data_IF_258166203277
#
_entry.id   IF_258166203277
#
_cell.length_a   1.000
_cell.length_b   1.000
_cell.length_c   1.000
_cell.angle_alpha   90.00
_cell.angle_beta   90.00
_cell.angle_gamma   90.00
#
_symmetry.space_group_name_H-M   'P 1'
#
loop_
_entity.id
_entity.type
_entity.pdbx_description
1 polymer ?
#
# COMPACT_ATOMS: atom_id res chain seq x y z
N UNK A 1 20.69 16.44 -2.68
CA UNK A 1 19.43 15.77 -2.00
C UNK A 1 19.50 15.56 -0.76
N UNK A 2 19.13 15.65 0.16
CA UNK A 2 19.18 15.37 1.52
C UNK A 2 18.43 14.18 1.49
N UNK A 3 19.57 13.14 2.09
CA UNK A 3 19.23 11.66 2.38
C UNK A 3 18.36 10.82 2.29
N UNK A 4 17.45 11.92 3.37
CA UNK A 4 15.77 11.23 3.77
C UNK A 4 15.09 11.92 2.81
N UNK A 5 14.67 12.60 1.87
CA UNK A 5 13.33 13.03 1.18
C UNK A 5 13.82 12.03 0.47
N UNK A 6 11.90 11.30 0.28
CA UNK A 6 11.76 10.41 -0.95
C UNK A 6 10.35 11.09 -1.27
N UNK A 7 10.52 10.57 -2.97
CA UNK A 7 9.91 11.69 -3.91
C UNK A 7 8.66 10.35 -4.33
N UNK A 8 7.24 10.42 -4.29
CA UNK A 8 6.41 10.15 -4.98
C UNK A 8 5.40 10.63 -5.87
N UNK A 9 4.57 10.24 -6.49
CA UNK A 9 3.42 11.03 -7.56
C UNK A 9 1.84 10.92 -7.05
N UNK A 10 1.55 11.86 -6.71
CA UNK A 10 -0.01 11.28 -6.55
C UNK A 10 -0.69 11.55 -7.46
N UNK A 11 -1.63 11.29 -8.23
CA UNK A 11 -2.36 11.62 -9.64
C UNK A 11 -3.90 11.27 -9.25
N UNK A 12 -4.56 12.47 -9.34
CA UNK A 12 -6.10 12.30 -8.64
C UNK A 12 -6.77 12.86 -10.26
N UNK A 13 -7.53 12.28 -10.69
CA UNK A 13 -8.57 12.47 -11.97
C UNK A 13 -9.04 14.17 -11.89
N UNK A 14 -8.87 14.36 -12.95
CA UNK A 14 -9.19 15.90 -12.79
C UNK A 14 -8.30 16.92 -12.12
N UNK A 15 -7.41 16.36 -11.47
CA UNK A 15 -6.28 17.29 -10.97
C UNK A 15 -4.52 17.60 -11.63
N UNK A 16 -4.05 17.67 -11.30
CA UNK A 16 -2.85 18.09 -11.65
C UNK A 16 -2.01 17.01 -10.53
N UNK A 17 -0.75 16.18 -11.60
CA UNK A 17 -0.01 15.27 -10.56
C UNK A 17 0.83 16.38 -9.49
N UNK A 18 0.65 15.73 -8.56
CA UNK A 18 1.42 15.97 -7.18
C UNK A 18 2.30 15.07 -6.09
N UNK A 19 3.79 16.11 -6.54
CA UNK A 19 4.75 15.41 -6.01
C UNK A 19 4.72 15.75 -4.94
N UNK A 20 5.01 14.34 -4.04
CA UNK A 20 4.86 14.66 -2.36
C UNK A 20 6.50 14.47 -1.75
N UNK A 21 6.79 14.81 -0.89
CA UNK A 21 7.99 14.52 -0.08
C UNK A 21 7.46 14.23 0.95
N UNK A 22 8.21 13.33 1.52
CA UNK A 22 8.03 12.84 2.64
C UNK A 22 8.87 12.75 3.84
N UNK A 23 8.71 13.01 4.83
CA UNK A 23 9.71 14.05 5.86
C UNK A 23 9.69 13.36 7.26
N UNK A 24 8.29 12.71 7.81
CA UNK A 24 8.65 11.83 9.13
C UNK A 24 7.99 10.26 8.86
N UNK A 25 9.21 9.77 9.31
CA UNK A 25 9.42 7.79 8.83
C UNK A 25 8.14 7.17 8.29
N UNK A 26 6.90 7.73 8.61
CA UNK A 26 5.49 6.67 8.50
C UNK A 26 4.32 8.51 8.42
N UNK A 27 2.83 7.77 7.70
CA UNK A 27 2.09 8.83 7.73
C UNK A 27 1.00 7.73 7.45
N UNK A 28 -0.03 7.91 8.13
CA UNK A 28 -1.46 7.72 7.58
C UNK A 28 -1.76 7.69 6.35
N UNK A 29 -2.30 7.07 5.38
CA UNK A 29 -2.77 7.69 3.90
C UNK A 29 -3.64 8.69 4.16
N UNK A 30 -4.73 8.70 5.55
CA UNK A 30 -5.68 9.68 5.67
C UNK A 30 -5.27 11.17 6.18
N UNK A 31 -4.17 11.07 6.97
CA UNK A 31 -3.22 12.19 7.33
C UNK A 31 -2.52 13.06 5.85
N UNK A 32 -1.98 11.96 4.84
CA UNK A 32 -1.42 12.64 3.85
C UNK A 32 -2.42 12.97 2.81
N UNK A 33 -3.71 12.50 2.56
CA UNK A 33 -4.91 13.04 1.82
C UNK A 33 -5.10 14.61 2.42
N UNK A 34 -5.13 14.65 3.60
CA UNK A 34 -5.79 15.73 4.67
C UNK A 34 -4.47 16.44 4.37
N UNK A 35 -2.98 16.69 4.47
CA UNK A 35 -2.09 17.21 4.38
C UNK A 35 -1.76 18.32 3.10
N UNK A 36 -2.48 17.62 1.55
CA UNK A 36 -2.35 17.83 0.15
C UNK A 36 -3.96 18.45 0.14
N UNK A 37 -5.09 18.87 1.19
CA UNK A 37 -6.00 19.04 0.99
C UNK A 37 -7.15 18.53 0.14
N UNK A 38 -7.08 17.11 -0.13
CA UNK A 38 -7.77 16.35 -0.80
C UNK A 38 -9.16 16.01 0.05
N UNK A 39 -10.08 16.44 -0.53
CA UNK A 39 -11.77 15.90 -0.13
C UNK A 39 -11.84 14.40 -0.18
N UNK A 40 -11.23 13.55 0.90
CA UNK A 40 -11.44 11.85 0.47
C UNK A 40 -13.16 11.93 0.48
N UNK A 41 -13.49 12.20 0.95
CA UNK A 41 -15.62 12.15 0.75
C UNK A 41 -15.89 11.87 -0.24
N UNK A 42 -15.59 13.09 -1.60
CA UNK A 42 -15.55 12.88 -2.97
C UNK A 42 -14.94 11.62 -3.58
N UNK A 43 -14.01 10.85 -2.98
CA UNK A 43 -13.54 9.62 -3.37
C UNK A 43 -13.80 8.54 -2.66
N UNK A 44 -14.79 8.47 -2.19
CA UNK A 44 -14.66 7.20 -1.44
C UNK A 44 -15.43 5.61 -2.19
N UNK A 45 -15.90 6.06 -3.32
CA UNK A 45 -16.42 5.12 -4.56
C UNK A 45 -15.07 4.83 -5.28
N UNK A 46 -13.96 5.80 -5.20
CA UNK A 46 -12.90 5.55 -5.96
C UNK A 46 -11.65 4.02 -5.16
N UNK A 47 -11.08 3.56 -5.99
CA UNK A 47 -9.90 2.84 -5.65
C UNK A 47 -8.59 3.32 -6.01
N UNK A 48 -7.45 3.12 -5.30
CA UNK A 48 -6.18 4.00 -4.97
C UNK A 48 -5.07 2.53 -5.94
N UNK A 49 -5.07 2.59 -6.85
CA UNK A 49 -3.74 2.13 -7.81
C UNK A 49 -2.14 2.58 -7.53
N UNK A 50 -1.47 1.50 -7.18
CA UNK A 50 -0.26 1.71 -6.88
C UNK A 50 0.55 1.14 -7.96
N UNK A 51 1.98 1.93 -8.21
CA UNK A 51 3.04 1.71 -8.79
C UNK A 51 4.10 1.55 -8.57
N UNK A 52 5.30 0.44 -8.79
CA UNK A 52 6.64 0.43 -8.61
C UNK A 52 7.41 0.83 -8.97
N UNK A 53 7.96 1.76 -8.65
CA UNK A 53 9.60 2.16 -9.67
C UNK A 53 9.78 0.91 -10.64
N UNK A 54 9.91 -0.09 -10.31
CA UNK A 54 10.22 -1.27 -11.36
C UNK A 54 11.94 -1.75 -11.03
N UNK A 55 12.24 -2.23 -11.89
CA UNK A 55 13.46 -2.91 -11.96
C UNK A 55 13.90 -3.40 -13.74
N UNK A 56 15.12 -3.75 -13.16
CA UNK A 56 15.21 -4.56 -15.69
C UNK A 56 14.15 -5.69 -15.39
N UNK A 57 13.89 -6.13 -14.43
CA UNK A 57 12.91 -7.27 -14.44
C UNK A 57 11.53 -6.85 -14.19
N UNK A 58 11.52 -5.74 -14.70
CA UNK A 58 9.65 -4.79 -14.73
C UNK A 58 9.38 -4.70 -13.44
N UNK A 59 8.28 -4.03 -13.22
CA UNK A 59 7.47 -3.33 -12.12
C UNK A 59 6.31 -4.02 -12.21
N UNK A 60 5.42 -3.83 -11.14
CA UNK A 60 4.69 -4.29 -10.63
C UNK A 60 3.32 -3.37 -9.84
N UNK A 61 1.67 -3.83 -10.20
CA UNK A 61 0.77 -2.82 -9.98
C UNK A 61 -0.09 -3.49 -8.77
N UNK A 62 -0.68 -2.80 -8.37
CA UNK A 62 -1.96 -3.27 -7.51
C UNK A 62 -3.29 -2.20 -7.10
N UNK A 63 -3.93 -2.56 -7.16
CA UNK A 63 -6.04 -2.08 -7.13
C UNK A 63 -6.15 -2.31 -5.57
N UNK A 64 -5.84 -0.98 -4.62
CA UNK A 64 -7.11 -1.34 -3.41
C UNK A 64 -8.36 -0.20 -3.22
N UNK A 65 -9.39 -0.79 -2.81
CA UNK A 65 -10.73 -0.24 -2.42
C UNK A 65 -10.25 1.35 -1.50
N UNK A 66 -10.54 2.76 -2.11
CA UNK A 66 -9.97 3.83 -1.36
C UNK A 66 -10.60 3.53 0.62
N UNK A 67 -11.55 3.60 0.54
CA UNK A 67 -12.65 3.22 1.49
C UNK A 67 -12.30 2.58 2.45
N UNK A 68 -11.81 1.43 1.83
CA UNK A 68 -11.52 0.01 2.78
C UNK A 68 -9.93 0.30 3.65
N UNK A 69 -9.05 1.61 2.32
CA UNK A 69 -7.66 1.63 2.82
C UNK A 69 -7.62 2.79 4.10
N UNK A 70 -9.02 3.52 3.74
CA UNK A 70 -9.20 4.56 5.06
C UNK A 70 -9.57 4.11 6.36
N UNK A 71 -10.73 2.96 6.04
CA UNK A 71 -10.86 2.55 7.61
C UNK A 71 -10.07 1.38 8.05
N UNK A 72 -9.07 0.78 6.95
CA UNK A 72 -7.96 0.12 7.75
C UNK A 72 -6.61 0.44 8.15
N UNK A 73 -7.06 1.64 7.85
CA UNK A 73 -6.18 2.72 8.69
C UNK A 73 -4.34 2.66 8.02
N UNK A 74 -4.76 2.43 6.79
CA UNK A 74 -3.76 1.93 5.72
C UNK A 74 -2.76 3.45 6.04
N UNK A 75 -1.36 2.67 5.98
CA UNK A 75 -0.26 3.64 6.07
C UNK A 75 1.24 3.99 5.03
N UNK A 76 1.67 4.82 4.80
CA UNK A 76 2.28 4.88 3.36
C UNK A 76 3.73 4.81 4.41
N UNK A 77 4.74 4.13 4.40
CA UNK A 77 6.21 3.77 5.36
C UNK A 77 7.24 3.77 4.88
N UNK A 78 8.50 4.64 5.12
CA UNK A 78 9.60 4.15 4.79
C UNK A 78 10.80 3.98 5.52
N UNK A 79 10.71 3.66 6.84
CA UNK A 79 11.57 3.10 7.91
C UNK A 79 10.11 2.40 9.00
N UNK A 80 11.50 1.38 9.82
CA UNK A 80 10.63 0.37 10.66
C UNK A 80 11.65 0.48 12.10
N UNK A 81 11.25 0.51 12.61
CA UNK A 81 11.92 1.08 14.36
C UNK A 81 12.98 1.60 14.02
N UNK A 82 12.70 3.07 13.33
CA UNK A 82 14.08 3.99 12.97
C UNK A 82 14.72 3.84 12.29
N UNK A 83 15.01 2.68 11.37
CA UNK A 83 15.76 2.49 10.42
C UNK A 83 14.58 2.57 8.73
N UNK A 84 15.59 2.72 7.76
CA UNK A 84 15.11 2.50 6.68
C UNK A 84 14.20 1.14 6.36
N UNK A 85 13.48 0.67 5.84
CA UNK A 85 13.24 -0.61 4.57
C UNK A 85 14.44 -0.91 4.56
N UNK A 86 14.93 -2.31 4.25
CA UNK A 86 15.06 -2.86 3.59
C UNK A 86 14.31 -2.75 2.49
N UNK A 87 15.75 -3.38 1.32
CA UNK A 87 15.32 -3.24 -0.03
C UNK A 87 13.92 -4.73 -0.15
N UNK A 88 14.10 -5.75 0.38
CA UNK A 88 13.37 -6.56 0.91
C UNK A 88 11.98 -6.43 1.05
N UNK A 89 11.70 -5.66 2.42
CA UNK A 89 10.69 -5.02 2.74
C UNK A 89 9.56 -3.60 2.05
N UNK A 90 10.76 -3.40 0.51
CA UNK A 90 10.45 -2.65 -0.18
C UNK A 90 11.12 -0.87 -0.05
N UNK A 91 12.15 -0.93 0.19
CA UNK A 91 12.73 -0.10 0.27
C UNK A 91 12.51 1.09 -1.09
N UNK A 92 12.30 2.82 -1.52
CA UNK A 92 12.44 3.40 -0.19
C UNK A 92 10.91 3.71 0.55
N UNK A 93 9.75 3.08 -0.48
CA UNK A 93 8.42 3.91 0.31
C UNK A 93 7.36 2.44 -0.20
N UNK A 94 6.68 2.78 0.56
CA UNK A 94 5.53 1.20 0.70
C UNK A 94 4.31 1.67 0.93
N UNK A 95 3.20 1.37 0.40
CA UNK A 95 1.67 1.34 1.13
C UNK A 95 1.68 0.36 1.37
N UNK A 96 1.05 0.40 3.27
CA UNK A 96 0.60 -1.24 3.76
C UNK A 96 -0.51 -0.76 4.17
N UNK A 97 -1.27 -1.83 4.09
CA UNK A 97 -2.62 -2.43 4.85
C UNK A 97 -2.89 -3.41 5.32
N UNK A 98 -3.01 -3.39 6.94
CA UNK A 98 -2.55 -4.55 7.52
C UNK A 98 -4.25 -5.73 7.27
N UNK A 99 -4.77 -5.15 6.94
CA UNK A 99 -5.92 -5.94 6.70
C UNK A 99 -6.06 -6.76 5.26
N UNK A 100 -4.90 -6.54 4.12
CA UNK A 100 -4.93 -6.89 2.77
C UNK A 100 -3.96 -7.79 3.06
N UNK A 101 -3.87 -9.38 2.36
CA UNK A 101 -2.30 -9.91 2.17
C UNK A 101 -1.33 -9.07 1.52
N UNK A 102 -0.11 -8.93 1.67
CA UNK A 102 1.21 -8.42 1.65
C UNK A 102 1.44 -8.02 0.30
N UNK A 103 0.77 -9.25 -0.45
CA UNK A 103 1.02 -9.04 -2.17
C UNK A 103 0.40 -7.62 -2.38
N UNK A 104 -0.83 -6.58 -1.90
CA UNK A 104 -1.37 -5.82 -1.88
C UNK A 104 -0.77 -4.71 -1.79
N UNK A 105 0.03 -4.90 -0.84
CA UNK A 105 1.15 -3.23 -1.03
C UNK A 105 2.27 -3.26 -1.43
N UNK A 106 2.48 -2.99 -2.49
CA UNK A 106 3.36 -2.24 -3.64
C UNK A 106 4.91 -1.71 -3.23
N UNK A 107 5.78 -2.69 -2.95
CA UNK A 107 7.33 -2.32 -2.68
C UNK A 107 7.57 -1.37 -3.82
N UNK A 108 8.46 -0.56 -3.66
CA UNK A 108 9.17 0.59 -4.37
C UNK A 108 8.06 1.59 -4.68
N UNK A 109 7.28 1.88 -3.97
CA UNK A 109 6.36 2.87 -4.58
C UNK A 109 6.45 3.91 -5.12
N UNK A 110 6.11 4.28 -6.81
CA UNK A 110 6.67 5.87 -7.33
C UNK A 110 5.04 6.35 -7.48
N UNK A 111 3.86 5.94 -7.50
CA UNK A 111 3.24 6.50 -8.04
C UNK A 111 1.43 5.94 -7.13
N UNK A 112 0.83 6.52 -6.93
CA UNK A 112 -0.20 6.78 -6.68
C UNK A 112 -1.32 7.16 -7.61
N UNK A 113 -2.78 6.50 -7.74
CA UNK A 113 -3.54 6.85 -8.67
C UNK A 113 -4.99 6.59 -7.84
N UNK A 114 -5.96 7.88 -8.15
CA UNK A 114 -7.40 7.34 -8.09
C UNK A 114 -7.56 6.85 -9.07
N UNK A 115 -8.70 6.20 -9.55
CA UNK A 115 -9.21 5.34 -10.14
C UNK A 115 -10.55 4.68 -10.12
N UNK A 116 -11.63 5.21 -10.55
CA UNK A 116 -13.15 4.68 -10.21
C UNK A 116 -13.19 2.87 -11.04
N UNK A 117 -12.37 2.25 -11.64
CA UNK A 117 -12.08 1.04 -11.98
C UNK A 117 -11.37 0.18 -11.10
N UNK A 118 -11.67 -0.70 -10.22
CA UNK A 118 -11.08 -2.04 -9.95
C UNK A 118 -10.26 -2.59 -10.84
N UNK A 119 -8.79 -1.87 -11.33
CA UNK A 119 -7.92 -2.93 -12.18
C UNK A 119 -7.37 -4.34 -11.35
N UNK A 120 -7.15 -5.05 -12.09
CA UNK A 120 -6.41 -6.22 -11.33
C UNK A 120 -4.74 -6.05 -10.95
N UNK A 121 -4.15 -6.59 -10.52
CA UNK A 121 -2.99 -6.18 -10.42
C UNK A 121 -2.13 -7.28 -10.53
N UNK A 122 -0.43 -6.94 -11.23
CA UNK A 122 0.45 -8.01 -11.69
C UNK A 122 -0.15 -9.21 -10.86
N UNK A 123 -0.33 -9.44 -9.60
CA UNK A 123 -0.41 -10.91 -9.22
C UNK A 123 -1.54 -11.28 -9.27
N UNK A 124 -2.72 -10.23 -8.92
CA UNK A 124 -4.18 -11.45 -9.56
C UNK A 124 -4.07 -11.74 -11.19
N UNK A 125 -3.44 -11.13 -11.89
CA UNK A 125 -3.61 -11.20 -13.37
C UNK A 125 -2.26 -12.36 -13.63
N UNK A 126 -1.64 -12.62 -12.46
CA UNK A 126 -0.31 -13.30 -13.15
C UNK A 126 -0.68 -14.84 -12.33
N UNK A 127 -0.70 -14.63 -11.16
CA UNK A 127 -0.71 -15.41 -10.75
C UNK A 127 -1.68 -16.25 -10.03
N UNK A 128 -3.07 -15.28 -10.36
CA UNK A 128 -4.61 -15.73 -10.06
C UNK A 128 -4.86 -15.16 -8.64
N UNK A 129 -4.85 -14.24 -7.72
CA UNK A 129 -4.44 -13.77 -6.88
C UNK A 129 -6.16 -13.17 -6.15
N UNK A 130 -6.41 -13.49 -5.52
CA UNK A 130 -7.98 -12.92 -5.09
C UNK A 130 -7.84 -11.12 -5.40
N UNK A 131 -8.82 -10.80 -6.22
CA UNK A 131 -8.53 -9.50 -5.98
C UNK A 131 -8.72 -8.54 -5.37
N UNK A 132 -9.90 -8.48 -4.00
CA UNK A 132 -9.73 -8.07 -2.82
C UNK A 132 -8.20 -7.83 -1.98
N UNK A 133 -8.10 -9.38 -2.50
CA UNK A 133 -6.77 -9.14 -1.30
C UNK A 133 -6.95 -9.50 0.28
N UNK A 134 -8.28 -9.58 0.84
CA UNK A 134 -8.32 -9.70 2.24
C UNK A 134 -8.04 -10.73 2.69
N UNK A 135 -7.46 -10.35 4.13
CA UNK A 135 -7.06 -11.76 5.03
C UNK A 135 -8.17 -12.60 5.61
N UNK A 136 -8.10 -13.59 5.33
CA UNK A 136 -9.25 -14.65 5.89
C UNK A 136 -9.00 -15.81 6.48
N UNK A 137 -9.73 -16.15 7.11
CA UNK A 137 -10.16 -17.02 8.19
C UNK A 137 -9.41 -18.34 7.81
N UNK A 138 -8.29 -19.04 8.19
CA UNK A 138 -7.01 -20.13 7.69
C UNK A 138 -6.02 -20.01 8.43
N UNK A 139 -5.49 -21.27 8.43
CA UNK A 139 -4.29 -21.63 8.66
C UNK A 139 -3.10 -21.03 7.92
N UNK A 140 -2.56 -20.21 8.42
CA UNK A 140 -1.10 -19.65 7.50
C UNK A 140 0.68 -20.23 8.13
N UNK A 141 1.51 -19.71 7.20
CA UNK A 141 2.71 -19.85 7.88
C UNK A 141 3.11 -18.62 8.00
N UNK A 142 2.93 -18.26 9.33
CA UNK A 142 3.77 -16.96 9.76
C UNK A 142 5.11 -16.55 9.17
N UNK A 143 5.38 -16.07 8.48
CA UNK A 143 7.22 -16.01 7.84
C UNK A 143 7.98 -15.00 8.62
N UNK A 144 7.38 -14.12 9.40
CA UNK A 144 8.60 -13.68 10.34
C UNK A 144 8.94 -14.79 12.02
N UNK A 145 8.10 -15.84 12.15
CA UNK A 145 7.69 -16.70 13.06
C UNK A 145 8.10 -17.70 12.75
N UNK A 146 8.28 -18.32 11.68
CA UNK A 146 8.61 -19.54 11.07
C UNK A 146 7.77 -20.54 12.37
N UNK A 147 6.48 -20.50 11.98
CA UNK A 147 5.47 -21.05 12.27
C UNK A 147 4.12 -21.07 11.78
N UNK A 148 3.18 -22.34 12.17
CA UNK A 148 2.12 -22.15 11.55
C UNK A 148 0.87 -21.96 12.37
N UNK A 149 0.02 -21.21 12.25
CA UNK A 149 -1.09 -20.40 12.81
C UNK A 149 -2.16 -20.48 12.52
N UNK A 150 -3.26 -20.85 13.25
CA UNK A 150 -4.46 -20.09 12.90
C UNK A 150 -4.82 -18.99 13.00
N UNK A 151 -5.78 -18.55 12.23
CA UNK A 151 -6.12 -16.72 12.38
C UNK A 151 -7.53 -17.23 12.40
N UNK A 152 -8.07 -16.46 13.44
CA UNK A 152 -9.45 -16.19 13.31
C UNK A 152 -9.90 -15.22 13.11
N UNK A 153 -10.52 -14.57 12.42
CA UNK A 153 -11.34 -13.89 11.74
C UNK A 153 -11.03 -13.60 9.98
N UNK A 154 -11.12 -12.25 9.57
CA UNK A 154 -11.05 -11.34 8.60
C UNK A 154 -10.04 -10.14 8.90
N UNK A 155 -9.71 -9.70 8.25
CA UNK A 155 -8.89 -8.27 7.79
C UNK A 155 -7.59 -8.31 9.37
N UNK A 156 -7.78 -7.50 9.41
CA UNK A 156 -6.16 -6.77 10.65
C UNK A 156 -5.82 -8.45 11.41
N UNK A 157 -4.63 -8.63 11.86
CA UNK A 157 -4.15 -9.82 12.17
C UNK A 157 -3.23 -9.12 13.87
N UNK A 158 -4.19 -9.02 14.83
CA UNK A 158 -3.37 -8.83 16.23
C UNK A 158 -3.02 -9.76 17.09
N UNK A 159 -3.46 -11.21 16.90
CA UNK A 159 -3.53 -12.17 18.04
C UNK A 159 -1.89 -12.65 17.05
N UNK A 160 -0.90 -12.36 17.72
CA UNK A 160 0.17 -13.23 16.98
C UNK A 160 0.52 -14.28 18.74
#
# INVERSE_FOLDING_TARGET
MRLNEFLAKLIIPNHHAVQITFTKRQHALEDLLKYLGINQAKYLSYNLKQISLGTSKGGYDSTISLSNALENRAMIIWAVNGEPLSLEEGYPIRLVDFSLYRYKGVKCLSELYFTDEFEQGFWESKAGYCKEGKIKAKRYRIVDLQENRFINGSGEVTDF
#
